data_IF_480064807099
#
_entry.id   IF_480064807099
#
_cell.length_a   1.000
_cell.length_b   1.000
_cell.length_c   1.000
_cell.angle_alpha   90.00
_cell.angle_beta   90.00
_cell.angle_gamma   90.00
#
_symmetry.space_group_name_H-M   'P 1'
#
loop_
_entity.id
_entity.type
_entity.pdbx_description
1 polymer ?
#
# COMPACT_ATOMS: atom_id res chain seq x y z
N UNK A 1 -7.54 2.03 5.29
CA UNK A 1 -6.04 2.54 5.36
C UNK A 1 -5.80 2.17 6.28
N UNK A 2 -4.26 2.54 6.75
CA UNK A 2 -3.05 2.03 7.51
C UNK A 2 -3.66 0.86 8.93
N UNK A 3 -4.63 2.30 9.33
CA UNK A 3 -4.88 1.83 10.46
C UNK A 3 -5.52 0.32 10.78
N UNK A 4 -6.09 0.27 9.48
CA UNK A 4 -6.47 -1.54 9.62
C UNK A 4 -5.68 -2.51 9.39
N UNK A 5 -4.89 -2.42 9.26
CA UNK A 5 -3.57 -3.12 9.48
C UNK A 5 -2.89 -3.00 11.02
N UNK A 6 -2.97 -2.06 11.66
CA UNK A 6 -2.15 -1.82 13.18
C UNK A 6 -2.44 -3.11 13.99
N UNK A 7 -3.47 -3.55 13.92
CA UNK A 7 -3.83 -5.11 15.05
C UNK A 7 -3.25 -6.09 14.51
N UNK A 8 -2.74 -6.14 13.03
CA UNK A 8 -1.56 -7.60 12.49
C UNK A 8 -0.31 -7.05 12.80
N UNK A 9 0.09 -6.08 13.36
CA UNK A 9 0.94 -5.68 14.09
C UNK A 9 2.27 -5.11 12.98
N UNK A 10 1.95 -4.31 11.63
CA UNK A 10 2.20 -3.79 10.58
C UNK A 10 1.94 -1.87 11.23
N UNK A 11 2.70 -1.31 11.43
CA UNK A 11 3.21 0.26 11.79
C UNK A 11 2.68 0.74 10.81
N UNK A 12 1.63 1.61 11.28
CA UNK A 12 1.30 3.20 10.47
C UNK A 12 2.14 4.08 10.06
N UNK A 13 1.88 4.79 9.25
CA UNK A 13 3.21 6.19 8.91
C UNK A 13 3.24 7.43 10.57
N UNK A 14 2.12 6.71 11.21
CA UNK A 14 1.57 8.01 12.29
C UNK A 14 2.23 7.10 14.19
N UNK A 15 2.31 6.05 13.98
CA UNK A 15 2.51 5.50 15.23
C UNK A 15 4.31 5.46 16.15
N UNK A 16 4.90 6.56 15.64
CA UNK A 16 6.26 6.59 15.16
C UNK A 16 6.85 8.05 16.63
N UNK A 17 6.03 7.33 17.57
CA UNK A 17 6.85 8.61 18.65
C UNK A 17 7.90 8.16 19.17
N UNK A 18 8.05 6.32 19.57
CA UNK A 18 9.20 5.40 20.58
C UNK A 18 9.86 4.66 19.34
N UNK A 19 9.65 4.38 17.65
CA UNK A 19 10.04 3.65 17.02
C UNK A 19 11.45 3.69 15.94
N UNK A 20 11.53 2.71 15.14
CA UNK A 20 12.56 3.13 14.38
C UNK A 20 12.20 3.73 12.80
N UNK A 21 10.80 4.31 12.73
CA UNK A 21 10.31 5.43 11.94
C UNK A 21 10.66 6.88 12.74
N UNK A 22 10.63 7.15 13.62
CA UNK A 22 11.13 8.10 14.50
C UNK A 22 12.78 8.16 14.20
N UNK A 23 13.64 7.94 13.59
CA UNK A 23 15.01 8.27 12.81
C UNK A 23 14.95 8.17 11.31
N UNK A 24 14.21 8.24 10.60
CA UNK A 24 13.62 8.05 9.35
C UNK A 24 12.13 9.19 8.27
N UNK A 25 12.52 10.44 7.78
CA UNK A 25 11.64 10.78 7.67
C UNK A 25 10.96 9.96 6.26
N UNK A 26 9.78 9.83 6.76
CA UNK A 26 8.89 9.54 5.45
C UNK A 26 8.86 9.39 4.61
N UNK A 27 9.12 11.09 3.99
CA UNK A 27 9.20 11.68 2.77
C UNK A 27 10.16 10.68 1.97
N UNK A 28 11.93 11.19 2.95
CA UNK A 28 13.10 10.25 2.11
C UNK A 28 12.95 9.08 2.19
N UNK A 29 12.03 8.17 2.49
CA UNK A 29 11.64 6.55 2.36
C UNK A 29 10.99 6.65 0.97
N UNK A 30 9.62 7.46 1.03
CA UNK A 30 8.59 7.64 0.37
C UNK A 30 8.74 8.20 -0.84
N UNK A 31 9.40 8.71 -1.58
CA UNK A 31 9.54 9.50 -2.63
C UNK A 31 10.53 9.59 -3.82
N UNK A 32 10.07 10.29 -4.92
CA UNK A 32 11.00 9.57 -6.45
C UNK A 32 12.67 10.26 -5.78
N UNK A 33 12.48 11.54 -4.79
CA UNK A 33 13.72 12.31 -4.33
C UNK A 33 14.85 11.66 -3.52
N UNK A 34 13.80 11.07 -2.57
CA UNK A 34 14.95 10.03 -1.54
C UNK A 34 15.11 8.93 -2.28
N UNK A 35 14.53 8.22 -3.37
CA UNK A 35 15.14 7.42 -4.20
C UNK A 35 16.60 7.83 -4.75
N UNK A 36 16.46 8.60 -5.82
CA UNK A 36 17.49 9.37 -6.42
C UNK A 36 18.96 9.96 -5.61
N UNK A 37 18.43 9.92 -4.24
CA UNK A 37 19.08 10.54 -3.01
C UNK A 37 20.45 8.90 -2.49
N UNK A 38 19.50 8.09 -2.36
CA UNK A 38 19.81 7.26 -1.60
C UNK A 38 18.92 5.71 -1.95
N UNK A 39 19.06 5.17 -3.16
CA UNK A 39 18.55 4.24 -3.51
C UNK A 39 18.90 2.85 -2.65
N UNK A 40 19.81 2.61 -2.00
CA UNK A 40 20.26 1.92 -1.32
C UNK A 40 19.60 1.29 0.02
N UNK A 41 19.18 2.83 0.86
CA UNK A 41 18.39 2.62 2.06
C UNK A 41 17.22 2.49 2.08
N UNK A 42 16.36 3.57 0.98
CA UNK A 42 14.87 3.08 0.27
C UNK A 42 14.78 1.59 -0.10
N UNK A 43 15.65 0.63 -0.71
CA UNK A 43 15.75 -0.79 -1.16
C UNK A 43 15.93 -1.69 0.37
N UNK A 44 16.62 -1.24 1.33
CA UNK A 44 16.94 -2.33 2.33
C UNK A 44 15.49 -1.92 3.36
N UNK A 45 14.83 -0.33 3.60
CA UNK A 45 13.85 -0.09 4.05
C UNK A 45 12.41 -1.27 3.51
N UNK A 46 12.61 -1.19 1.98
CA UNK A 46 11.37 -1.97 1.41
C UNK A 46 11.35 -3.43 1.69
N UNK A 47 12.88 -4.06 1.38
CA UNK A 47 13.11 -5.33 1.95
C UNK A 47 12.15 -5.91 2.91
N UNK A 48 12.82 -4.87 4.48
CA UNK A 48 12.72 -5.21 5.84
C UNK A 48 11.31 -5.07 5.92
N UNK A 49 10.35 -4.12 5.72
CA UNK A 49 9.06 -3.72 5.28
C UNK A 49 8.19 -5.16 4.40
N UNK A 50 8.64 -5.34 3.42
CA UNK A 50 8.17 -6.85 2.75
C UNK A 50 7.96 -8.32 3.64
N UNK A 51 9.43 -8.62 4.31
CA UNK A 51 9.57 -9.51 5.69
C UNK A 51 8.64 -9.37 6.17
N UNK A 52 8.49 -8.15 7.08
CA UNK A 52 7.87 -7.81 8.09
C UNK A 52 6.57 -8.04 7.90
N UNK A 53 5.80 -7.66 6.82
CA UNK A 53 4.31 -7.90 6.00
C UNK A 53 3.94 -9.35 5.55
N UNK A 54 5.00 -10.07 4.97
CA UNK A 54 4.84 -11.32 4.83
C UNK A 54 4.65 -12.39 6.05
N UNK A 55 5.14 -11.66 7.23
CA UNK A 55 5.18 -12.46 8.52
C UNK A 55 3.90 -12.44 9.79
N UNK A 56 3.56 -11.78 9.42
CA UNK A 56 2.17 -11.03 10.19
C UNK A 56 0.95 -11.59 9.42
N UNK A 57 0.08 -11.65 9.81
CA UNK A 57 -1.52 -12.27 9.84
C UNK A 57 -2.63 -11.30 9.97
N UNK A 58 -3.98 -11.54 8.94
CA UNK A 58 -4.50 -10.69 9.14
C UNK A 58 -5.58 -10.53 10.56
N UNK A 59 -6.24 -9.52 10.55
CA UNK A 59 -6.83 -9.36 11.93
C UNK A 59 -7.86 -9.70 11.83
N UNK A 60 -9.23 -9.52 12.52
CA UNK A 60 -10.29 -9.79 12.40
C UNK A 60 -11.02 -8.74 11.85
N UNK A 61 -10.71 -7.40 11.41
CA UNK A 61 -10.95 -6.49 10.85
C UNK A 61 -11.22 -6.53 9.19
N UNK A 62 -9.55 -7.50 8.81
CA UNK A 62 -9.42 -7.77 7.35
C UNK A 62 -11.19 -9.25 7.50
N UNK A 63 -10.38 -10.26 8.27
CA UNK A 63 -11.91 -11.18 7.90
C UNK A 63 -13.50 -11.01 8.20
N UNK A 64 -13.47 -9.42 8.52
CA UNK A 64 -15.12 -9.30 8.76
C UNK A 64 -15.24 -8.97 7.50
N UNK A 65 -14.28 -7.38 7.05
CA UNK A 65 -14.65 -7.24 5.77
C UNK A 65 -14.77 -8.41 4.65
N UNK A 66 -14.00 -9.58 4.27
CA UNK A 66 -13.53 -10.64 3.64
C UNK A 66 -15.37 -11.58 3.58
N UNK A 67 -15.60 -11.69 4.94
CA UNK A 67 -16.87 -12.11 5.37
C UNK A 67 -18.12 -11.58 5.15
N UNK A 68 -18.22 -10.42 4.50
CA UNK A 68 -18.97 -9.58 4.13
C UNK A 68 -20.01 -9.75 2.65
N UNK A 69 -18.73 -10.74 1.82
CA UNK A 69 -18.93 -10.85 0.67
C UNK A 69 -20.06 -12.25 0.50
N UNK A 70 -19.94 -13.12 1.27
CA UNK A 70 -21.06 -14.42 1.80
C UNK A 70 -22.64 -13.28 1.50
N UNK A 71 -23.14 -11.62 1.77
CA UNK A 71 -24.10 -11.37 1.88
C UNK A 71 -24.06 -9.82 0.71
N UNK A 72 -23.21 -9.78 0.42
CA UNK A 72 -23.42 -8.44 -0.80
C UNK A 72 -21.85 -8.39 -1.37
N UNK A 73 -22.30 -7.68 -2.56
CA UNK A 73 -20.71 -7.46 -3.71
C UNK A 73 -19.99 -6.43 -3.28
N UNK A 74 -18.84 -6.75 -2.98
CA UNK A 74 -18.00 -5.81 -2.06
C UNK A 74 -16.43 -5.73 -2.65
N UNK A 75 -16.58 -4.58 -2.73
CA UNK A 75 -15.10 -3.68 -3.76
C UNK A 75 -14.65 -3.48 -2.08
N UNK A 76 -13.15 -3.91 -2.33
CA UNK A 76 -12.02 -3.36 -0.82
C UNK A 76 -10.88 -2.40 -1.81
N UNK A 77 -11.39 -0.50 -1.09
CA UNK A 77 -10.51 0.56 -2.04
C UNK A 77 -9.12 0.43 -1.46
N UNK A 78 -8.03 0.56 -0.87
CA UNK A 78 -6.98 0.42 -0.30
C UNK A 78 -5.77 1.53 -0.55
N UNK A 79 -5.79 2.06 0.08
CA UNK A 79 -4.49 2.66 0.01
C UNK A 79 -3.16 1.76 0.74
N UNK A 80 -3.66 0.54 1.65
CA UNK A 80 -2.20 0.29 1.78
C UNK A 80 -1.54 -0.79 0.54
N UNK A 81 -0.45 -1.05 0.85
CA UNK A 81 0.72 -1.93 0.17
C UNK A 81 0.93 -3.01 0.89
N UNK A 82 0.33 -3.52 1.51
CA UNK A 82 0.20 -4.97 1.79
C UNK A 82 -1.09 -5.78 1.62
N UNK A 83 -0.89 -7.06 1.62
CA UNK A 83 -1.91 -7.95 1.00
C UNK A 83 -2.53 -8.40 2.22
N UNK A 84 -2.99 -8.15 3.40
CA UNK A 84 -3.64 -8.61 4.18
C UNK A 84 -4.93 -8.83 3.87
N UNK A 85 -5.92 -7.90 3.09
CA UNK A 85 -7.29 -8.07 2.49
C UNK A 85 -7.30 -9.31 1.89
N UNK A 86 -6.30 -9.93 0.75
CA UNK A 86 -6.59 -10.66 -0.54
C UNK A 86 -5.83 -11.71 0.74
N UNK A 87 -5.65 -12.15 1.54
CA UNK A 87 -4.78 -12.68 2.69
C UNK A 87 -6.46 -13.37 3.67
N UNK A 88 -6.80 -12.69 4.00
CA UNK A 88 -8.57 -12.34 4.72
C UNK A 88 -9.63 -13.39 3.72
N UNK A 89 -9.29 -12.88 2.48
CA UNK A 89 -10.09 -13.73 0.90
C UNK A 89 -10.75 -12.94 0.55
N UNK A 90 -10.66 -11.35 0.77
CA UNK A 90 -11.24 -10.42 -0.19
C UNK A 90 -10.95 -10.63 -1.51
N UNK A 91 -12.02 -10.82 -2.42
CA UNK A 91 -11.86 -10.97 -3.79
C UNK A 91 -12.05 -10.15 -4.80
N UNK A 92 -11.75 -9.04 -4.64
CA UNK A 92 -11.89 -7.75 -5.24
C UNK A 92 -11.51 -6.33 -3.92
N UNK A 93 -9.59 -6.40 -4.65
CA UNK A 93 -9.21 -5.34 -3.96
C UNK A 93 -8.49 -4.44 -4.96
N UNK A 94 -8.49 -3.54 -4.67
CA UNK A 94 -8.50 -2.07 -5.66
C UNK A 94 -6.99 -1.19 -5.03
N UNK A 95 -5.61 -1.69 -5.13
CA UNK A 95 -4.54 -0.91 -4.65
C UNK A 95 -4.06 0.19 -4.96
N UNK A 96 -4.62 1.42 -4.71
CA UNK A 96 -4.47 2.58 -5.21
C UNK A 96 -2.73 3.24 -5.48
N UNK A 97 -2.24 2.38 -3.99
CA UNK A 97 -0.71 2.70 -3.42
C UNK A 97 0.14 2.03 -4.36
N UNK A 98 -0.45 1.20 -4.93
CA UNK A 98 0.93 -0.42 -5.67
C UNK A 98 0.57 -1.51 -4.31
N UNK A 99 1.83 -2.19 -4.55
CA UNK A 99 2.12 -3.43 -3.67
C UNK A 99 3.44 -3.59 -2.84
N UNK A 100 3.70 -3.81 -1.83
CA UNK A 100 4.88 -3.99 -1.17
C UNK A 100 5.60 -5.65 -1.40
N UNK A 101 4.84 -6.64 -2.75
CA UNK A 101 5.07 -8.08 -3.19
C UNK A 101 5.50 -7.93 -4.65
N UNK A 102 5.20 -6.48 -5.23
CA UNK A 102 5.76 -6.34 -6.79
C UNK A 102 6.63 -5.16 -6.76
N UNK A 103 7.74 -5.32 -7.59
CA UNK A 103 9.07 -5.00 -7.91
C UNK A 103 8.62 -4.71 -9.37
N UNK A 104 9.45 -3.21 -9.59
CA UNK A 104 9.95 -3.18 -10.98
C UNK A 104 11.09 -2.36 -11.19
N UNK A 105 11.35 -2.54 -12.54
CA UNK A 105 12.78 -1.40 -13.03
C UNK A 105 12.32 -0.05 -12.65
N UNK A 106 13.05 0.86 -12.39
CA UNK A 106 12.89 2.61 -12.57
C UNK A 106 13.11 3.09 -13.72
N UNK A 107 13.51 2.28 -14.67
CA UNK A 107 13.85 3.19 -15.83
C UNK A 107 12.73 2.45 -16.66
N UNK A 108 12.65 1.31 -16.97
CA UNK A 108 11.93 0.46 -18.59
C UNK A 108 10.73 -0.01 -17.84
N UNK A 109 10.01 -0.02 -16.53
CA UNK A 109 9.01 -0.35 -15.90
C UNK A 109 9.11 -2.04 -16.07
N UNK A 110 9.78 -3.11 -16.60
CA UNK A 110 9.67 -3.81 -16.30
C UNK A 110 9.54 -4.67 -15.13
N UNK A 111 8.84 -5.59 -14.78
CA UNK A 111 8.37 -6.39 -13.51
C UNK A 111 9.77 -6.90 -12.95
N UNK A 112 9.91 -7.49 -12.21
CA UNK A 112 11.13 -8.01 -11.33
C UNK A 112 10.66 -8.91 -10.63
N UNK A 113 10.77 -10.56 -10.83
CA UNK A 113 10.34 -12.09 -10.15
C UNK A 113 11.19 -12.33 -9.47
N UNK A 114 12.73 -12.39 -9.64
CA UNK A 114 13.63 -13.30 -8.72
C UNK A 114 14.02 -12.83 -7.26
N UNK A 115 14.29 -13.95 -6.88
CA UNK A 115 13.81 -13.96 -5.44
C UNK A 115 14.66 -12.86 -4.72
N UNK A 116 14.07 -12.18 -3.41
CA UNK A 116 14.36 -11.36 -2.80
C UNK A 116 15.10 -11.93 -1.35
N UNK A 117 16.09 -11.40 -1.12
CA UNK A 117 16.63 -11.47 0.18
C UNK A 117 15.66 -11.17 1.68
N UNK A 118 16.08 -12.59 2.25
CA UNK A 118 15.38 -12.12 3.59
C UNK A 118 15.95 -10.57 4.56
N UNK A 119 15.03 -10.06 4.79
CA UNK A 119 15.36 -9.35 6.05
C UNK A 119 14.74 -8.66 7.49
N UNK A 120 14.97 -9.86 8.12
CA UNK A 120 14.11 -9.62 9.24
C UNK A 120 14.38 -8.44 10.32
N UNK A 121 15.21 -7.63 10.08
CA UNK A 121 16.10 -6.21 10.61
C UNK A 121 16.12 -5.34 9.59
N UNK A 122 15.83 -4.14 10.08
CA UNK A 122 16.11 -2.81 9.13
C UNK A 122 17.27 -3.01 8.37
N UNK A 123 17.73 -3.07 7.53
CA UNK A 123 19.24 -2.72 6.96
C UNK A 123 19.24 -1.22 6.36
N UNK A 124 20.20 -0.71 6.43
CA UNK A 124 20.40 0.62 6.53
C UNK A 124 20.76 1.16 5.40
N UNK A 125 21.65 -0.14 4.62
CA UNK A 125 22.25 0.09 2.55
C UNK A 125 22.10 -0.91 2.29
N UNK A 126 21.28 -1.66 1.33
CA UNK A 126 21.40 -2.67 0.37
C UNK A 126 21.25 -2.33 -0.86
N UNK A 127 22.11 -2.78 -1.73
CA UNK A 127 22.29 -2.52 -3.13
C UNK A 127 20.92 -3.09 -3.71
N UNK A 128 20.40 -1.96 -4.85
CA UNK A 128 18.94 -2.69 -5.73
C UNK A 128 19.49 -3.45 -6.51
N UNK A 129 19.05 -4.57 -6.83
CA UNK A 129 19.57 -5.29 -8.07
C UNK A 129 19.52 -4.32 -9.08
N UNK A 130 20.32 -4.74 -10.57
CA UNK A 130 20.37 -4.00 -11.74
C UNK A 130 19.37 -4.91 -13.15
N UNK A 131 18.47 -4.29 -13.79
CA UNK A 131 18.25 -4.74 -14.48
C UNK A 131 18.90 -4.46 -16.18
N UNK A 132 18.09 -5.40 -16.97
CA UNK A 132 19.02 -5.73 -17.95
C UNK A 132 19.26 -4.40 -19.15
N UNK A 133 18.83 -3.35 -18.87
CA UNK A 133 18.74 -2.21 -19.13
C UNK A 133 19.64 -1.13 -18.42
N UNK A 134 20.10 -1.36 -17.46
CA UNK A 134 20.69 -0.58 -16.04
C UNK A 134 20.31 0.18 -15.34
N UNK A 135 18.92 0.05 -15.40
CA UNK A 135 18.24 0.72 -14.44
C UNK A 135 17.99 0.30 -13.21
N UNK A 136 17.59 0.92 -12.39
CA UNK A 136 17.45 -0.19 -10.56
C UNK A 136 16.32 -0.80 -10.39
N UNK A 137 15.92 -1.82 -9.44
CA UNK A 137 15.03 -2.49 -9.07
C UNK A 137 14.07 -1.54 -7.48
N UNK A 138 13.43 -1.10 -7.92
CA UNK A 138 12.40 -0.37 -7.00
C UNK A 138 11.01 -1.80 -6.62
N UNK A 139 10.48 -1.37 -5.34
CA UNK A 139 9.19 -1.78 -5.14
C UNK A 139 8.04 -0.99 -5.95
N UNK A 140 7.07 -1.43 -6.53
CA UNK A 140 6.09 -1.10 -7.07
C UNK A 140 4.67 -0.68 -6.23
N UNK A 141 5.35 0.83 -6.01
CA UNK A 141 4.85 1.37 -4.92
C UNK A 141 4.58 2.77 -5.41
N UNK A 142 3.54 3.32 -5.28
CA UNK A 142 3.21 4.96 -5.51
C UNK A 142 4.36 5.89 -4.72
N UNK A 143 5.08 6.36 -4.99
CA UNK A 143 5.72 7.39 -3.78
C UNK A 143 4.92 8.80 -4.29
N UNK A 144 5.31 9.84 -2.97
CA UNK A 144 4.88 11.21 -2.87
C UNK A 144 5.78 11.67 -4.57
N UNK A 145 4.53 12.39 -5.00
CA UNK A 145 4.71 13.51 -6.84
C UNK A 145 4.74 12.15 -7.48
N UNK A 146 4.47 10.69 -7.11
CA UNK A 146 3.72 10.35 -8.30
C UNK A 146 2.07 10.25 -8.50
N UNK A 147 1.76 9.51 -10.42
CA UNK A 147 0.53 9.67 -10.28
C UNK A 147 -0.14 8.13 -9.28
N UNK A 148 -1.19 8.27 -9.35
CA UNK A 148 -1.69 6.67 -8.83
C UNK A 148 -1.91 6.02 -10.41
N UNK A 149 -1.95 4.29 -10.58
CA UNK A 149 -1.85 3.46 -11.10
C UNK A 149 -3.16 3.83 -11.65
N UNK A 150 -3.63 3.99 -13.24
CA UNK A 150 -4.94 4.66 -14.31
C UNK A 150 -5.97 3.12 -13.95
N UNK A 151 -5.68 1.87 -13.84
CA UNK A 151 -6.57 0.83 -14.13
C UNK A 151 -7.08 0.96 -12.02
N UNK A 152 -6.39 0.69 -11.32
CA UNK A 152 -6.99 1.14 -9.75
C UNK A 152 -7.57 1.71 -9.53
N UNK A 153 -7.34 2.81 -10.14
CA UNK A 153 -7.76 3.87 -9.90
C UNK A 153 -8.87 4.44 -10.55
N UNK A 154 -9.34 4.13 -11.30
CA UNK A 154 -10.43 3.97 -12.44
C UNK A 154 -11.46 2.74 -12.06
N UNK A 155 -11.04 1.54 -11.12
CA UNK A 155 -11.93 1.00 -10.99
C UNK A 155 -12.67 0.86 -9.95
N UNK A 156 -11.16 1.94 -8.56
CA UNK A 156 -12.16 2.54 -7.46
C UNK A 156 -13.28 3.62 -7.46
N UNK A 157 -12.53 4.27 -8.37
CA UNK A 157 -14.11 5.62 -9.18
C UNK A 157 -15.13 4.74 -9.36
N UNK A 158 -15.23 4.15 -10.27
CA UNK A 158 -16.40 3.02 -10.59
C UNK A 158 -17.06 2.23 -9.91
N UNK A 159 -16.37 1.90 -8.58
CA UNK A 159 -17.26 0.77 -7.63
C UNK A 159 -17.68 1.70 -6.39
N UNK A 160 -17.28 3.12 -6.27
CA UNK A 160 -17.59 3.96 -5.46
C UNK A 160 -18.47 4.68 -5.98
N UNK A 161 -19.17 4.77 -7.71
CA UNK A 161 -20.00 5.18 -8.11
C UNK A 161 -21.14 4.49 -8.09
N UNK A 162 -21.04 2.73 -8.19
CA UNK A 162 -21.83 2.30 -8.09
C UNK A 162 -22.40 1.59 -6.67
N UNK A 163 -21.88 1.83 -5.54
CA UNK A 163 -22.17 1.18 -4.29
C UNK A 163 -23.20 1.69 -3.88
N UNK A 164 -23.75 1.22 -2.57
CA UNK A 164 -25.44 1.57 -1.93
C UNK A 164 -24.82 2.25 -0.84
N UNK A 165 -23.76 1.64 -0.05
CA UNK A 165 -23.23 1.95 0.78
C UNK A 165 -21.75 1.73 0.64
N UNK A 166 -20.82 2.86 1.23
CA UNK A 166 -19.02 2.85 1.68
C UNK A 166 -19.31 2.76 2.88
N UNK A 167 -18.12 2.31 3.12
CA UNK A 167 -17.73 1.73 4.39
C UNK A 167 -16.02 2.64 4.45
N UNK A 168 -15.62 3.68 5.43
CA UNK A 168 -14.43 4.10 5.38
C UNK A 168 -13.69 3.37 6.66
N UNK A 169 -12.89 2.75 6.35
CA UNK A 169 -12.07 2.12 7.75
C UNK A 169 -10.20 2.38 8.04
N UNK A 170 -10.11 2.65 9.10
CA UNK A 170 -8.43 2.61 9.55
C UNK A 170 -7.99 3.80 8.48
N UNK A 171 -8.63 4.89 7.86
CA UNK A 171 -7.63 5.72 7.20
C UNK A 171 -7.83 7.07 7.80
N UNK A 172 -6.66 8.36 7.59
CA UNK A 172 -7.27 9.63 8.22
C UNK A 172 -7.72 10.72 6.89
N UNK A 173 -8.12 10.15 6.24
CA UNK A 173 -8.70 10.73 5.08
C UNK A 173 -7.78 12.10 4.57
N UNK A 174 -6.50 12.01 4.33
CA UNK A 174 -5.43 13.10 4.09
C UNK A 174 -4.81 13.05 2.99
N UNK A 175 -4.57 12.37 2.23
CA UNK A 175 -3.85 11.88 1.03
C UNK A 175 -4.64 11.91 0.05
N UNK A 176 -4.26 12.87 -1.13
CA UNK A 176 -5.43 12.78 -2.13
C UNK A 176 -4.53 12.33 -3.28
N UNK A 177 -5.33 11.63 -4.24
CA UNK A 177 -6.70 12.09 -4.30
C UNK A 177 -7.98 11.02 -4.01
N UNK A 178 -7.28 9.73 -3.32
CA UNK A 178 -7.71 8.62 -2.25
C UNK A 178 -8.94 9.44 -1.43
N UNK A 179 -8.26 10.31 -0.75
CA UNK A 179 -9.10 11.04 0.32
C UNK A 179 -10.56 11.89 -0.07
N UNK A 180 -10.48 11.90 -1.16
CA UNK A 180 -11.84 12.96 -1.72
C UNK A 180 -12.98 11.47 -2.36
N UNK A 181 -12.57 10.10 -2.14
CA UNK A 181 -13.51 8.87 -2.25
C UNK A 181 -14.81 8.91 -1.71
N UNK A 182 -14.77 9.28 -0.11
CA UNK A 182 -15.96 9.57 0.64
C UNK A 182 -16.68 10.82 -0.03
N UNK A 183 -16.19 11.38 -0.56
CA UNK A 183 -17.02 13.17 -1.35
C UNK A 183 -17.98 12.40 -1.91
N UNK A 184 -16.99 11.79 -3.16
CA UNK A 184 -17.62 11.21 -4.39
C UNK A 184 -18.73 10.74 -4.08
N UNK A 185 -19.09 9.66 -3.26
CA UNK A 185 -19.77 8.89 -3.14
C UNK A 185 -20.70 9.68 -2.16
N UNK A 186 -20.78 11.03 -1.53
CA UNK A 186 -21.66 11.59 -0.79
C UNK A 186 -22.72 12.15 -1.60
N UNK A 187 -21.99 12.69 -3.07
CA UNK A 187 -22.09 14.04 -3.88
C UNK A 187 -22.98 13.09 -5.24
N UNK A 188 -23.16 11.51 -4.74
CA UNK A 188 -24.17 10.78 -5.85
C UNK A 188 -25.14 10.34 -4.58
N UNK A 189 -25.15 10.39 -2.91
CA UNK A 189 -26.38 10.37 -2.92
C UNK A 189 -26.15 8.64 -1.98
N UNK A 190 -24.67 7.82 -2.18
CA UNK A 190 -24.32 6.91 -1.54
C UNK A 190 -24.48 7.44 -0.17
N UNK A 191 -24.53 6.30 1.27
CA UNK A 191 -24.51 6.20 2.42
C UNK A 191 -22.98 6.13 2.75
N UNK A 192 -22.43 6.97 3.40
CA UNK A 192 -20.93 6.97 4.48
C UNK A 192 -20.50 6.35 5.46
N UNK A 193 -20.27 5.66 6.38
CA UNK A 193 -20.09 5.21 7.66
C UNK A 193 -18.53 5.18 7.61
N UNK A 194 -18.36 5.73 8.53
CA UNK A 194 -16.93 5.91 9.59
C UNK A 194 -17.01 5.11 10.29
#
# INVERSE_FOLDING_TARGET
GAGISAESGVPTFRDDKNGLWARFDPYELSSTQGWLRNPERVWGWYLWRHYLVANVEPNDGHRAIAAWQDHAEVSVITQNVDDLHERAGSGAVHHLHGSLFEFRCARCGVPYTDALPEMPEPAIEVEPPVCDCGGLIRPDIVWFGEPLPEEPWRSAVEATGSADVMVVVGTSAIVYPAAGLPDLALARGTAVIE
#
